data_IF_554538622493
#
_entry.id   IF_554538622493
#
_cell.length_a   1.000
_cell.length_b   1.000
_cell.length_c   1.000
_cell.angle_alpha   90.00
_cell.angle_beta   90.00
_cell.angle_gamma   90.00
#
_symmetry.space_group_name_H-M   'P 1'
#
loop_
_entity.id
_entity.type
_entity.pdbx_description
1 polymer ?
#
# COMPACT_ATOMS: atom_id res chain seq x y z
N UNK A 1 -26.39 -17.06 3.25
CA UNK A 1 -25.67 -16.28 3.38
C UNK A 1 -25.88 -14.99 3.04
N UNK A 2 -26.59 -14.17 3.24
CA UNK A 2 -27.05 -12.81 2.65
C UNK A 2 -25.93 -12.12 2.21
N UNK A 3 -25.72 -12.01 0.81
CA UNK A 3 -24.69 -11.44 0.15
C UNK A 3 -24.93 -9.66 0.79
N UNK A 4 -24.22 -9.38 2.12
CA UNK A 4 -24.31 -7.81 2.52
C UNK A 4 -23.73 -7.38 0.90
N UNK A 5 -25.08 -6.44 1.13
CA UNK A 5 -25.42 -5.46 -0.09
C UNK A 5 -24.47 -4.43 0.00
N UNK A 6 -23.12 -4.64 0.12
CA UNK A 6 -22.19 -3.39 0.29
C UNK A 6 -22.09 -2.68 -1.00
N UNK A 7 -22.76 -1.11 -0.80
CA UNK A 7 -22.21 -0.25 -1.87
C UNK A 7 -21.24 1.26 -2.02
N UNK A 8 -20.47 0.75 -2.99
CA UNK A 8 -19.21 1.57 -3.07
C UNK A 8 -19.95 2.90 -4.00
N UNK A 9 -19.25 4.45 -2.96
CA UNK A 9 -19.49 5.37 -3.34
C UNK A 9 -17.81 6.04 -4.09
N UNK A 10 -17.77 7.00 -5.18
CA UNK A 10 -16.58 7.02 -5.38
C UNK A 10 -16.56 9.14 -5.40
N UNK A 11 -15.82 9.39 -4.25
CA UNK A 11 -15.65 10.87 -4.22
C UNK A 11 -14.52 11.84 -4.43
N UNK A 12 -14.50 12.91 -5.20
CA UNK A 12 -13.58 13.54 -5.61
C UNK A 12 -12.58 13.06 -6.43
N UNK A 13 -12.73 12.11 -7.76
CA UNK A 13 -12.35 11.50 -8.56
C UNK A 13 -11.45 12.96 -9.35
N UNK A 14 -10.01 12.45 -9.44
CA UNK A 14 -8.93 13.32 -10.15
C UNK A 14 -7.97 12.59 -11.02
N UNK A 15 -7.97 12.43 -12.10
CA UNK A 15 -6.48 11.84 -13.30
C UNK A 15 -5.71 12.66 -12.88
N UNK A 16 -4.33 11.93 -12.18
CA UNK A 16 -3.23 12.61 -12.45
C UNK A 16 -2.16 11.78 -13.45
N UNK A 17 -2.22 12.48 -14.68
CA UNK A 17 -1.19 12.14 -15.24
C UNK A 17 0.23 12.16 -14.82
N UNK A 18 0.88 13.59 -14.12
CA UNK A 18 2.40 13.35 -13.86
C UNK A 18 2.75 11.74 -12.90
N UNK A 19 1.61 10.90 -12.29
CA UNK A 19 1.54 9.83 -11.27
C UNK A 19 0.96 8.90 -12.01
N UNK A 20 0.36 8.39 -13.22
CA UNK A 20 -0.15 7.55 -14.16
C UNK A 20 -1.10 7.05 -13.09
N UNK A 21 -1.96 7.39 -12.72
CA UNK A 21 -3.06 7.17 -11.75
C UNK A 21 -4.01 7.85 -11.73
N UNK A 22 -5.27 7.52 -11.50
CA UNK A 22 -6.61 7.95 -11.10
C UNK A 22 -6.49 7.83 -9.53
N UNK A 23 -6.96 8.94 -9.00
CA UNK A 23 -7.17 8.84 -7.21
C UNK A 23 -8.63 9.65 -7.11
N UNK A 24 -8.92 9.15 -5.60
CA UNK A 24 -10.29 8.97 -5.14
C UNK A 24 -10.27 8.76 -4.03
N UNK A 25 -11.54 9.40 -3.33
CA UNK A 25 -12.03 9.08 -2.08
C UNK A 25 -12.74 7.79 -1.85
N UNK A 26 -12.88 6.72 -1.40
CA UNK A 26 -14.21 5.54 -1.57
C UNK A 26 -14.72 6.05 -0.23
N UNK A 27 -16.20 5.91 -0.21
CA UNK A 27 -17.12 5.70 0.47
C UNK A 27 -17.37 4.06 0.95
N UNK A 28 -17.91 3.38 1.77
CA UNK A 28 -18.33 2.37 1.13
C UNK A 28 -19.72 2.28 2.80
N UNK A 29 -20.57 2.32 2.21
CA UNK A 29 -21.87 1.98 2.61
C UNK A 29 -22.35 0.58 3.13
N UNK A 30 -22.43 0.15 4.32
CA UNK A 30 -22.42 -1.46 4.79
C UNK A 30 -23.60 -1.28 5.95
N UNK A 31 -24.80 -0.60 6.21
CA UNK A 31 -25.66 -0.76 7.25
C UNK A 31 -26.41 -2.08 8.30
N UNK A 32 -26.14 -2.85 7.50
CA UNK A 32 -25.88 -4.42 8.27
C UNK A 32 -25.13 -5.29 8.18
N UNK A 33 -23.90 -5.08 7.91
CA UNK A 33 -22.50 -5.67 7.86
C UNK A 33 -21.59 -5.56 8.43
N UNK A 34 -20.61 -6.35 8.89
CA UNK A 34 -18.77 -6.02 8.91
C UNK A 34 -18.52 -5.16 7.91
N UNK A 35 -16.86 -4.65 8.10
CA UNK A 35 -16.31 -4.09 7.30
C UNK A 35 -15.96 -4.64 6.29
N UNK A 36 -15.94 -4.26 5.35
CA UNK A 36 -15.14 -5.05 4.01
C UNK A 36 -13.73 -5.05 4.07
N UNK A 37 -13.23 -6.43 3.94
CA UNK A 37 -11.84 -6.41 3.65
C UNK A 37 -11.22 -6.11 2.38
N UNK A 38 -9.53 -5.37 2.32
CA UNK A 38 -8.93 -4.32 1.34
C UNK A 38 -8.87 -5.40 0.07
N UNK A 39 -9.29 -6.55 0.21
CA UNK A 39 -9.34 -7.57 -1.01
C UNK A 39 -10.17 -7.46 -1.50
N UNK A 40 -11.51 -7.82 -1.39
CA UNK A 40 -13.05 -7.38 -1.80
C UNK A 40 -13.14 -5.89 -2.89
N UNK A 41 -12.47 -4.72 -1.47
CA UNK A 41 -13.05 -3.64 -2.24
C UNK A 41 -12.04 -3.62 -2.97
N UNK A 42 -10.93 -4.28 -3.55
CA UNK A 42 -10.32 -3.71 -5.07
C UNK A 42 -10.60 -4.74 -5.88
N UNK A 43 -11.37 -5.60 -5.75
CA UNK A 43 -12.02 -6.90 -6.77
C UNK A 43 -13.41 -5.93 -7.54
N UNK A 44 -14.06 -4.98 -5.87
CA UNK A 44 -15.64 -4.80 -6.69
C UNK A 44 -14.93 -2.84 -7.08
N UNK A 45 -13.52 -3.04 -6.84
CA UNK A 45 -13.11 -1.43 -7.47
C UNK A 45 -12.93 -1.51 -9.15
N UNK A 46 -12.16 -2.83 -9.06
CA UNK A 46 -11.52 -3.61 -10.37
C UNK A 46 -12.82 -3.97 -11.53
N UNK A 47 -14.15 -4.23 -11.29
CA UNK A 47 -15.18 -4.63 -12.13
C UNK A 47 -16.08 -2.96 -11.87
N UNK A 48 -16.11 -2.08 -11.45
CA UNK A 48 -16.20 -0.74 -11.87
C UNK A 48 -15.42 0.00 -12.40
N UNK A 49 -13.96 0.09 -12.53
CA UNK A 49 -13.31 0.70 -13.31
C UNK A 49 -12.76 -0.10 -14.52
N UNK A 50 -13.18 -1.40 -14.47
CA UNK A 50 -12.25 -2.07 -15.42
C UNK A 50 -10.60 -1.78 -15.39
N UNK A 51 -10.42 -2.35 -14.47
CA UNK A 51 -8.99 -2.29 -14.35
C UNK A 51 -8.30 -3.26 -13.71
N UNK A 52 -7.11 -3.75 -13.36
CA UNK A 52 -6.44 -4.96 -12.76
C UNK A 52 -6.48 -4.95 -11.41
N UNK A 53 -6.68 -5.97 -10.53
CA UNK A 53 -6.73 -5.84 -8.94
C UNK A 53 -5.50 -5.57 -8.58
N UNK A 54 -4.47 -5.55 -9.51
CA UNK A 54 -3.20 -5.37 -9.21
C UNK A 54 -2.94 -4.14 -9.16
N UNK A 55 -3.18 -3.32 -9.88
CA UNK A 55 -3.32 -1.98 -10.05
C UNK A 55 -3.20 -0.75 -9.06
N UNK A 56 -4.48 -1.68 -8.61
CA UNK A 56 -5.80 -0.79 -7.75
C UNK A 56 -5.03 -0.94 -6.06
N UNK A 57 -4.59 0.28 -5.52
CA UNK A 57 -4.20 0.09 -4.24
C UNK A 57 -5.18 1.20 -3.38
N UNK A 58 -5.77 0.13 -2.55
CA UNK A 58 -6.23 1.13 -1.14
C UNK A 58 -5.91 1.59 0.04
N UNK A 59 -6.19 2.05 0.81
CA UNK A 59 -5.34 2.82 1.88
C UNK A 59 -6.47 4.18 2.66
N UNK A 60 -6.05 3.92 4.04
CA UNK A 60 -6.49 4.79 4.91
C UNK A 60 -8.02 4.69 5.27
N UNK A 61 -8.37 3.34 5.64
CA UNK A 61 -9.98 3.12 5.99
C UNK A 61 -10.03 3.53 7.26
N UNK A 62 -11.16 4.19 7.69
CA UNK A 62 -11.87 4.74 8.62
C UNK A 62 -13.24 4.12 8.45
N UNK A 63 -13.48 3.85 9.86
CA UNK A 63 -15.12 2.86 10.15
C UNK A 63 -15.93 4.37 10.97
N UNK A 64 -16.74 5.11 10.47
CA UNK A 64 -17.22 5.99 11.05
C UNK A 64 -18.14 5.58 12.59
N UNK A 65 -18.11 6.40 13.68
CA UNK A 65 -18.44 6.03 14.95
C UNK A 65 -20.18 5.51 14.95
N UNK A 66 -20.77 4.48 15.33
CA UNK A 66 -21.66 3.93 14.95
C UNK A 66 -21.79 2.88 14.09
N UNK A 67 -20.92 2.28 13.22
CA UNK A 67 -20.74 1.54 11.73
C UNK A 67 -21.31 2.03 10.91
N UNK A 68 -21.42 1.19 9.72
CA UNK A 68 -22.53 1.14 8.64
C UNK A 68 -21.67 1.80 7.71
N UNK A 69 -21.06 2.75 7.86
CA UNK A 69 -19.90 3.32 6.76
C UNK A 69 -18.79 3.40 7.03
N UNK A 70 -17.65 3.19 5.92
CA UNK A 70 -15.91 3.49 6.44
C UNK A 70 -15.73 4.59 5.18
N UNK A 71 -14.63 5.16 5.53
CA UNK A 71 -14.30 6.30 4.32
C UNK A 71 -12.90 5.82 4.50
N UNK A 72 -11.91 6.02 3.25
CA UNK A 72 -10.69 5.40 2.84
C UNK A 72 -9.99 6.48 1.27
N UNK A 73 -9.25 5.92 0.84
CA UNK A 73 -8.50 6.16 -0.55
C UNK A 73 -8.34 5.43 -1.62
N UNK A 74 -8.70 5.39 -2.65
CA UNK A 74 -8.18 4.43 -3.68
C UNK A 74 -7.48 5.26 -4.19
N UNK A 75 -6.28 4.55 -5.39
CA UNK A 75 -5.56 4.86 -6.38
C UNK A 75 -5.47 3.66 -7.35
N UNK A 76 -5.69 4.02 -8.84
CA UNK A 76 -5.39 3.15 -9.71
C UNK A 76 -4.76 3.82 -10.50
N UNK A 77 -3.48 3.33 -10.99
CA UNK A 77 -2.71 3.26 -11.56
C UNK A 77 -2.74 2.88 -13.16
N UNK A 78 -2.30 3.06 -14.09
CA UNK A 78 -2.20 2.73 -15.61
C UNK A 78 -1.75 1.54 -15.69
N UNK A 79 -0.39 1.22 -15.20
CA UNK A 79 0.31 -0.13 -15.27
C UNK A 79 0.97 -0.34 -13.76
N UNK A 80 1.09 -1.54 -13.85
CA UNK A 80 1.98 -2.65 -12.50
C UNK A 80 3.17 -1.56 -12.23
N UNK A 81 4.55 -1.12 -13.37
CA UNK A 81 5.57 -0.79 -13.50
C UNK A 81 5.28 1.08 -12.48
N UNK A 82 4.38 1.38 -13.21
CA UNK A 82 4.30 2.79 -12.16
C UNK A 82 3.58 2.59 -10.57
N UNK A 83 2.95 1.72 -10.24
CA UNK A 83 2.05 1.40 -9.04
C UNK A 83 3.98 1.15 -8.12
N UNK A 84 4.74 0.63 -9.41
CA UNK A 84 6.25 -0.10 -8.26
C UNK A 84 6.77 1.12 -8.32
N UNK A 85 6.66 2.13 -9.21
CA UNK A 85 7.61 3.27 -9.59
C UNK A 85 6.99 4.38 -8.02
N UNK A 86 6.13 4.66 -8.06
CA UNK A 86 5.43 5.59 -7.40
C UNK A 86 4.91 5.17 -6.00
N UNK A 87 4.58 3.66 -5.61
CA UNK A 87 3.58 3.66 -4.10
C UNK A 87 4.89 3.66 -3.02
N UNK A 88 4.51 3.86 -1.73
CA UNK A 88 5.06 3.76 -1.08
C UNK A 88 5.60 2.23 -0.60
N UNK A 89 7.18 1.76 -0.71
CA UNK A 89 7.41 0.70 -0.53
C UNK A 89 6.34 -0.28 1.27
N UNK A 90 6.19 0.17 2.00
CA UNK A 90 5.29 -0.41 2.69
C UNK A 90 3.87 -1.24 2.26
N UNK A 91 3.69 -0.33 1.40
CA UNK A 91 2.27 -0.53 0.44
C UNK A 91 2.09 -2.10 -0.36
N UNK A 92 3.64 -1.82 -0.85
CA UNK A 92 4.05 -2.96 -2.04
C UNK A 92 4.09 -3.95 -1.35
N UNK A 93 4.64 -3.92 -0.38
CA UNK A 93 5.01 -5.20 0.72
C UNK A 93 3.67 -5.91 1.09
N UNK A 94 2.92 -5.18 1.67
CA UNK A 94 1.39 -5.54 2.11
C UNK A 94 0.31 -6.17 0.86
N UNK A 95 1.19 -5.72 -0.45
CA UNK A 95 0.23 -6.77 -1.39
C UNK A 95 1.06 -7.75 -2.02
N UNK A 96 2.17 -7.98 -1.29
CA UNK A 96 3.17 -8.89 -1.83
C UNK A 96 4.15 -8.39 -3.69
N UNK A 97 3.88 -7.75 -3.71
CA UNK A 97 4.30 -7.42 -5.05
C UNK A 97 6.21 -6.51 -4.27
N UNK A 98 6.58 -6.57 -3.54
CA UNK A 98 7.96 -6.43 -3.46
C UNK A 98 8.28 -6.83 -1.34
N UNK A 99 9.91 -7.68 -1.47
CA UNK A 99 9.61 -8.05 -0.28
C UNK A 99 10.21 -7.30 0.71
N UNK A 100 10.03 -7.46 2.17
CA UNK A 100 10.37 -7.15 2.92
C UNK A 100 11.74 -6.92 3.59
N UNK A 101 12.16 -5.72 3.16
CA UNK A 101 14.37 -5.63 4.12
C UNK A 101 14.12 -6.42 5.23
N UNK A 102 14.58 -7.60 5.79
CA UNK A 102 14.50 -7.75 7.18
C UNK A 102 16.47 -7.30 7.70
N UNK A 103 15.97 -5.62 8.42
CA UNK A 103 17.55 -5.26 8.45
C UNK A 103 17.44 -4.36 9.92
N UNK A 104 17.66 -4.56 10.44
CA UNK A 104 17.94 -3.66 12.02
C UNK A 104 18.39 -2.46 11.94
N UNK A 105 18.06 -1.08 12.10
CA UNK A 105 18.86 -0.05 12.46
C UNK A 105 19.86 0.21 13.42
N UNK A 106 19.37 -0.66 14.03
CA UNK A 106 20.60 -1.01 15.08
C UNK A 106 21.95 -1.81 14.68
N UNK A 107 21.54 -2.79 13.95
CA UNK A 107 22.76 -3.49 13.19
C UNK A 107 23.21 -2.51 12.10
N UNK A 108 22.30 -1.95 11.17
CA UNK A 108 23.23 -1.15 10.02
C UNK A 108 24.41 -0.17 11.11
N UNK A 109 23.81 0.90 11.76
CA UNK A 109 24.71 1.65 12.64
C UNK A 109 25.76 1.10 12.97
N UNK A 110 25.71 -0.16 14.20
CA UNK A 110 26.79 -0.78 14.56
C UNK A 110 28.08 -0.88 13.24
N UNK A 111 27.49 -2.06 11.97
CA UNK A 111 28.31 -2.05 10.99
C UNK A 111 29.15 -0.76 10.58
N UNK A 112 28.37 0.47 10.46
CA UNK A 112 28.56 1.93 9.84
C UNK A 112 29.96 2.16 10.65
N UNK A 113 29.56 1.94 12.40
CA UNK A 113 30.93 2.58 13.42
C UNK A 113 31.71 1.60 13.23
N UNK A 114 31.92 0.46 13.17
CA UNK A 114 32.70 -0.94 12.84
C UNK A 114 33.76 -0.51 11.38
N UNK A 115 32.91 -0.49 10.81
CA UNK A 115 33.43 0.19 9.11
C UNK A 115 34.35 1.09 9.48
N UNK A 116 33.83 2.25 9.77
CA UNK A 116 34.96 3.46 10.20
C UNK A 116 36.19 3.39 10.66
N UNK A 117 36.28 2.28 11.73
CA UNK A 117 38.01 2.09 11.97
C UNK A 117 39.04 1.63 11.28
N UNK A 118 38.60 1.23 10.19
CA UNK A 118 39.40 0.72 9.41
C UNK A 118 40.18 1.62 8.16
N UNK A 119 40.96 1.39 7.21
CA UNK A 119 41.36 2.25 6.20
C UNK A 119 42.11 1.56 5.36
N UNK A 120 40.93 1.37 3.89
CA UNK A 120 41.34 0.13 2.58
C UNK A 120 40.15 -0.56 2.89
N UNK A 121 40.22 -1.36 1.92
CA UNK A 121 39.33 -2.34 1.86
C UNK A 121 39.16 -3.47 2.85
N UNK A 122 40.09 -4.18 3.13
CA UNK A 122 39.71 -5.00 4.53
C UNK A 122 40.16 -4.71 5.50
N UNK A 123 39.82 -5.11 6.75
CA UNK A 123 39.96 -4.97 8.07
C UNK A 123 41.50 -5.98 8.40
N UNK A 124 42.22 -5.02 8.19
CA UNK A 124 43.26 -5.25 8.70
C UNK A 124 43.24 -6.52 9.69
N UNK A 125 43.62 -7.49 9.98
CA UNK A 125 43.96 -8.59 11.14
C UNK A 125 45.20 -7.54 11.78
N UNK A 126 44.83 -7.43 13.03
CA UNK A 126 46.02 -6.83 14.18
C UNK A 126 46.97 -8.51 14.14
N UNK A 127 48.23 -7.94 13.66
CA UNK A 127 48.89 -9.22 13.72
C UNK A 127 49.16 -9.00 15.55
N UNK A 128 48.81 -10.36 15.71
CA UNK A 128 49.14 -10.76 17.51
C UNK A 128 50.69 -9.34 17.93
#
# INVERSE_FOLDING_TARGET
>A
MADATCTIRTRKFMTNRLLQRKQMIVDIIHPNSANLSKSDLRDKLSKMYKADKENIFVFGFRTHFGGGKSTGYALIYDNLEAAKKFEPKYRLVRQGLVEKVQQSRKQIKEKKNRSKKFRGTKKATQSK
#
